data_IF_583435080220
#
_entry.id   IF_583435080220
#
_cell.length_a   1.000
_cell.length_b   1.000
_cell.length_c   1.000
_cell.angle_alpha   90.00
_cell.angle_beta   90.00
_cell.angle_gamma   90.00
#
_symmetry.space_group_name_H-M   'P 1'
#
loop_
_entity.id
_entity.type
_entity.pdbx_description
1 polymer ?
#
# COMPACT_ATOMS: atom_id res chain seq x y z
N UNK A 1 -46.18 -5.40 -13.51
CA UNK A 1 -45.34 -6.23 -13.75
C UNK A 1 -44.05 -5.87 -13.69
N UNK A 2 -43.24 -6.41 -12.09
CA UNK A 2 -42.11 -6.12 -11.88
C UNK A 2 -41.29 -6.51 -12.57
N UNK A 3 -40.26 -5.72 -13.19
CA UNK A 3 -39.17 -6.96 -13.84
C UNK A 3 -37.83 -6.93 -13.04
N UNK A 4 -38.41 -8.36 -12.49
CA UNK A 4 -37.07 -9.55 -12.10
C UNK A 4 -36.47 -9.47 -12.95
N UNK A 5 -35.04 -8.38 -13.07
CA UNK A 5 -33.78 -8.32 -13.69
C UNK A 5 -32.87 -9.22 -12.26
N UNK A 6 -33.07 -10.94 -12.72
CA UNK A 6 -32.14 -12.02 -11.86
C UNK A 6 -31.01 -11.55 -12.25
N UNK A 7 -30.39 -10.22 -12.26
CA UNK A 7 -28.98 -10.14 -12.76
C UNK A 7 -27.95 -11.72 -12.56
N UNK A 8 -27.32 -12.33 -13.83
CA UNK A 8 -26.87 -13.52 -13.58
C UNK A 8 -25.47 -12.85 -13.15
N UNK A 9 -25.18 -12.93 -12.11
CA UNK A 9 -24.20 -12.96 -10.92
C UNK A 9 -23.22 -13.47 -11.72
N UNK A 10 -22.64 -13.70 -12.68
CA UNK A 10 -21.64 -14.72 -13.85
C UNK A 10 -20.69 -15.06 -12.38
N UNK A 11 -20.22 -16.07 -11.78
CA UNK A 11 -19.48 -16.34 -11.02
C UNK A 11 -18.30 -16.30 -11.49
N UNK A 12 -17.50 -15.29 -10.94
CA UNK A 12 -15.72 -15.25 -11.85
C UNK A 12 -15.30 -15.94 -11.85
N UNK A 13 -14.85 -16.24 -13.37
CA UNK A 13 -13.98 -17.17 -13.43
C UNK A 13 -12.81 -17.20 -12.90
N UNK A 14 -12.16 -18.89 -12.88
CA UNK A 14 -10.55 -18.82 -12.19
C UNK A 14 -9.46 -17.93 -12.52
N UNK A 15 -9.66 -17.27 -14.01
CA UNK A 15 -8.84 -16.51 -14.03
C UNK A 15 -8.96 -15.07 -13.83
N UNK A 16 -10.20 -14.80 -14.29
CA UNK A 16 -10.51 -13.46 -13.27
C UNK A 16 -10.19 -12.96 -11.85
N UNK A 17 -10.33 -14.04 -11.17
CA UNK A 17 -9.96 -14.33 -9.79
C UNK A 17 -7.92 -14.35 -9.77
N UNK A 18 -7.47 -14.99 -10.73
CA UNK A 18 -6.43 -14.99 -10.39
C UNK A 18 -5.81 -13.86 -10.98
N UNK A 19 -5.82 -12.90 -11.92
CA UNK A 19 -5.82 -11.78 -12.52
C UNK A 19 -5.81 -10.52 -11.25
N UNK A 20 -7.39 -11.05 -10.73
CA UNK A 20 -7.63 -9.78 -9.34
C UNK A 20 -6.83 -10.08 -8.38
N UNK A 21 -6.50 -11.05 -7.83
CA UNK A 21 -5.42 -11.12 -6.87
C UNK A 21 -3.73 -10.78 -7.22
N UNK A 22 -2.96 -10.99 -8.19
CA UNK A 22 -2.03 -10.72 -8.79
C UNK A 22 -1.96 -8.74 -8.74
N UNK A 23 -3.31 -8.40 -9.02
CA UNK A 23 -3.22 -6.67 -9.47
C UNK A 23 -3.18 -6.43 -7.98
N UNK A 24 -4.31 -6.95 -6.79
CA UNK A 24 -3.97 -6.64 -5.65
C UNK A 24 -2.52 -6.78 -5.32
N UNK A 25 -2.02 -7.75 -4.94
CA UNK A 25 -0.54 -7.77 -4.67
C UNK A 25 0.55 -6.80 -5.54
N UNK A 26 0.01 -6.92 -6.82
CA UNK A 26 1.36 -5.76 -7.49
C UNK A 26 0.56 -4.29 -6.76
N UNK A 27 -0.19 -4.14 -6.58
CA UNK A 27 -0.58 -2.85 -6.31
C UNK A 27 -0.30 -2.11 -4.84
N UNK A 28 -0.51 -3.56 -4.24
CA UNK A 28 0.14 -3.27 -2.30
C UNK A 28 1.80 -3.11 -2.47
N UNK A 29 2.26 -3.34 -3.44
CA UNK A 29 4.12 -3.41 -3.30
C UNK A 29 4.35 -2.03 -3.94
N UNK A 30 3.65 -2.18 -5.03
CA UNK A 30 3.84 -0.85 -6.05
C UNK A 30 3.76 1.00 -5.56
N UNK A 31 2.49 0.70 -4.55
CA UNK A 31 1.95 1.85 -4.18
C UNK A 31 3.21 2.14 -2.90
N UNK A 32 3.23 1.47 -2.04
CA UNK A 32 4.57 1.94 -0.98
C UNK A 32 5.72 2.53 -1.69
N UNK A 33 5.99 1.45 -2.95
CA UNK A 33 7.23 2.22 -3.22
C UNK A 33 6.93 3.61 -4.21
N UNK A 34 6.07 3.70 -4.78
CA UNK A 34 5.94 5.14 -5.17
C UNK A 34 5.72 6.42 -4.24
N UNK A 35 5.35 5.88 -2.93
CA UNK A 35 4.52 6.93 -2.16
C UNK A 35 6.05 7.01 -1.00
N UNK A 36 7.34 5.97 -1.36
CA UNK A 36 8.47 6.36 -0.18
C UNK A 36 9.07 7.50 -1.25
N UNK A 37 8.87 8.69 -0.14
CA UNK A 37 9.32 9.82 -0.45
C UNK A 37 10.95 9.68 0.14
N UNK A 38 12.10 10.51 0.08
CA UNK A 38 13.49 10.64 0.19
C UNK A 38 13.38 10.77 1.44
N UNK A 39 14.27 9.78 2.05
CA UNK A 39 14.54 9.55 3.75
C UNK A 39 15.35 11.01 4.06
N UNK A 40 14.74 12.01 5.09
CA UNK A 40 15.19 13.33 5.71
C UNK A 40 15.99 13.06 6.78
N UNK A 41 17.52 12.63 6.89
CA UNK A 41 18.20 12.94 7.93
C UNK A 41 18.16 14.32 8.82
N UNK A 42 17.73 13.90 10.19
CA UNK A 42 18.18 15.51 11.08
C UNK A 42 19.78 15.82 11.25
N UNK A 43 19.59 17.29 11.47
CA UNK A 43 21.22 18.15 11.09
C UNK A 43 22.12 17.28 12.37
N UNK A 44 22.96 17.53 12.16
CA UNK A 44 24.08 17.30 12.75
C UNK A 44 23.55 17.60 14.53
N UNK A 45 23.23 19.14 14.20
CA UNK A 45 23.33 19.65 15.55
C UNK A 45 22.32 18.73 16.52
N UNK A 46 21.02 18.11 15.84
CA UNK A 46 19.73 17.26 16.90
C UNK A 46 20.86 16.47 17.26
N UNK A 47 21.43 15.87 16.53
CA UNK A 47 22.14 14.56 17.28
C UNK A 47 23.60 15.18 17.89
N UNK A 48 24.02 15.91 18.31
CA UNK A 48 25.04 16.66 19.11
C UNK A 48 24.18 16.46 20.26
N UNK A 49 22.80 17.45 20.19
CA UNK A 49 21.92 17.44 21.22
C UNK A 49 21.17 16.32 21.94
N UNK A 50 21.50 15.07 21.38
CA UNK A 50 20.95 13.97 21.99
C UNK A 50 22.11 13.01 22.13
N UNK A 51 23.53 13.25 22.12
CA UNK A 51 24.45 12.75 22.53
C UNK A 51 25.17 13.26 23.35
N UNK A 52 24.88 14.74 23.75
CA UNK A 52 25.06 15.45 24.78
C UNK A 52 24.12 14.95 25.76
N UNK A 53 22.52 14.74 25.54
CA UNK A 53 21.99 14.30 26.60
C UNK A 53 21.78 13.07 27.52
N UNK A 54 22.51 11.85 26.26
CA UNK A 54 22.43 10.59 26.69
C UNK A 54 23.73 10.17 26.99
N UNK A 55 25.20 11.05 26.57
CA UNK A 55 26.28 10.49 27.28
C UNK A 55 26.90 11.25 28.70
N UNK A 56 25.83 11.98 29.52
CA UNK A 56 25.98 12.67 30.31
C UNK A 56 25.21 12.35 31.56
#
# INVERSE_FOLDING_TARGET
MLLNSKGKHRRPSKAVRFATLAGITGAAVAVPLMGATNASAASVETWDAVAQCESG
#
